data_IF_940574479331
#
_entry.id   IF_940574479331
#
_cell.length_a   1.000
_cell.length_b   1.000
_cell.length_c   1.000
_cell.angle_alpha   90.00
_cell.angle_beta   90.00
_cell.angle_gamma   90.00
#
_symmetry.space_group_name_H-M   'P 1'
#
loop_
_entity.id
_entity.type
_entity.pdbx_description
1 polymer ?
#
# COMPACT_ATOMS: atom_id res chain seq x y z
N UNK A 1 21.04 22.59 12.14
CA UNK A 1 21.93 20.83 12.20
C UNK A 1 23.58 20.71 12.13
N UNK A 2 24.27 19.96 13.01
CA UNK A 2 25.71 20.07 12.68
C UNK A 2 26.08 20.20 12.14
N UNK A 3 27.58 20.33 11.64
CA UNK A 3 28.70 20.28 10.82
C UNK A 3 29.09 18.93 10.73
N UNK A 4 28.66 17.99 9.50
CA UNK A 4 29.50 16.51 9.61
C UNK A 4 27.76 15.49 9.73
N UNK A 5 26.76 15.93 9.49
CA UNK A 5 25.77 15.18 9.61
C UNK A 5 25.55 14.49 8.36
N UNK A 6 25.35 13.37 7.55
CA UNK A 6 25.90 12.35 7.13
C UNK A 6 24.08 12.53 6.51
N UNK A 7 23.62 12.89 5.42
CA UNK A 7 22.18 13.00 4.94
C UNK A 7 21.98 11.51 4.00
N UNK A 8 21.10 10.43 4.57
CA UNK A 8 21.02 9.23 4.42
C UNK A 8 19.36 9.36 4.10
N UNK A 9 19.05 8.25 2.46
CA UNK A 9 17.56 8.17 1.55
C UNK A 9 16.96 7.58 3.07
N UNK A 10 15.63 7.44 3.75
CA UNK A 10 14.70 7.00 3.98
C UNK A 10 14.84 5.58 3.53
N UNK A 11 14.54 4.65 4.09
CA UNK A 11 14.10 3.43 2.92
C UNK A 11 12.86 3.36 2.31
N UNK A 12 11.99 3.97 3.10
CA UNK A 12 10.44 4.02 2.20
C UNK A 12 10.54 4.49 1.32
N UNK A 13 11.79 5.93 1.09
CA UNK A 13 11.53 7.11 -0.04
C UNK A 13 12.54 6.52 -0.83
N UNK A 14 13.78 5.36 -0.65
CA UNK A 14 14.88 4.93 -1.16
C UNK A 14 13.82 3.49 -1.87
N UNK A 15 13.01 2.68 -1.94
CA UNK A 15 11.89 1.99 -2.73
C UNK A 15 11.25 2.48 -3.53
N UNK A 16 10.52 3.79 -3.18
CA UNK A 16 9.67 4.56 -3.70
C UNK A 16 10.57 4.94 -5.46
N UNK A 17 12.05 5.89 -4.89
CA UNK A 17 12.65 5.39 -6.21
C UNK A 17 13.14 4.36 -6.98
N UNK A 18 13.51 3.37 -6.53
CA UNK A 18 13.95 2.08 -6.99
C UNK A 18 12.76 1.47 -7.95
N UNK A 19 11.30 2.14 -7.58
CA UNK A 19 10.20 1.25 -8.38
C UNK A 19 10.09 -0.35 -7.53
N UNK A 20 10.11 -0.22 -6.45
CA UNK A 20 10.53 -2.02 -5.62
C UNK A 20 9.68 -1.50 -4.33
N UNK A 21 8.29 -1.93 -4.55
CA UNK A 21 7.27 -2.78 -3.89
C UNK A 21 7.34 -3.30 -2.72
N UNK A 22 7.39 -3.49 -1.49
CA UNK A 22 6.93 -4.29 -0.27
C UNK A 22 5.67 -5.06 -0.32
N UNK A 23 4.73 -4.31 -1.01
CA UNK A 23 3.46 -5.28 -1.05
C UNK A 23 2.22 -4.78 -2.02
N UNK A 24 1.78 -5.68 -2.67
CA UNK A 24 0.29 -5.20 -3.78
C UNK A 24 -0.77 -5.61 -3.23
N UNK A 25 -1.76 -4.67 -3.43
CA UNK A 25 -3.31 -4.30 -3.30
C UNK A 25 -3.94 -4.57 -4.99
N UNK A 26 -4.70 -5.38 -5.35
CA UNK A 26 -5.41 -5.79 -6.37
C UNK A 26 -7.00 -5.54 -6.33
N UNK A 27 -7.37 -4.83 -6.33
CA UNK A 27 -9.36 -4.64 -6.05
C UNK A 27 -9.67 -4.87 -7.67
N UNK A 28 -10.72 -5.55 -7.94
CA UNK A 28 -11.32 -5.92 -9.20
C UNK A 28 -12.88 -6.39 -8.77
N UNK A 29 -13.69 -6.16 -9.89
CA UNK A 29 -15.33 -6.18 -10.01
C UNK A 29 -16.25 -5.12 -10.17
N UNK A 30 -16.88 -5.11 -10.37
CA UNK A 30 -18.00 -4.44 -10.90
C UNK A 30 -18.52 -2.79 -10.45
N UNK A 31 -17.92 -3.12 -8.84
CA UNK A 31 -18.73 -2.43 -7.45
C UNK A 31 -17.16 -1.28 -7.81
N UNK A 32 -15.77 -1.59 -7.76
CA UNK A 32 -14.94 -1.16 -7.95
C UNK A 32 -15.22 -0.11 -8.92
N UNK A 33 -15.99 0.09 -9.77
CA UNK A 33 -15.96 1.02 -11.20
C UNK A 33 -16.61 2.02 -10.65
N UNK A 34 -17.72 1.66 -9.90
CA UNK A 34 -18.80 2.62 -9.33
C UNK A 34 -18.68 2.91 -8.06
N UNK A 35 -17.64 2.45 -7.38
CA UNK A 35 -17.52 3.70 -5.66
C UNK A 35 -15.62 3.57 -5.77
N UNK A 36 -15.39 3.58 -6.96
CA UNK A 36 -13.32 3.39 -6.63
C UNK A 36 -13.05 4.99 -5.90
N UNK A 37 -14.22 6.01 -6.07
CA UNK A 37 -13.48 7.45 -5.43
C UNK A 37 -13.72 7.01 -3.57
N UNK A 38 -14.51 6.22 -3.43
CA UNK A 38 -15.21 6.15 -2.12
C UNK A 38 -13.78 4.90 -1.40
N UNK A 39 -13.39 3.86 -2.32
CA UNK A 39 -12.54 3.43 -1.83
C UNK A 39 -11.22 3.42 -1.56
N UNK A 40 -11.19 4.55 -3.13
CA UNK A 40 -9.62 5.32 -3.30
C UNK A 40 -9.31 6.02 -1.65
N UNK A 41 -10.58 7.01 -0.85
CA UNK A 41 -10.25 7.48 0.14
C UNK A 41 -10.12 6.93 1.36
N UNK A 42 -11.03 5.94 1.47
CA UNK A 42 -10.93 4.62 3.00
C UNK A 42 -9.42 4.43 2.79
N UNK A 43 -9.01 3.84 1.51
CA UNK A 43 -7.36 3.48 1.43
C UNK A 43 -6.38 4.81 2.26
N UNK A 44 -7.15 5.81 1.59
CA UNK A 44 -6.22 6.93 2.18
C UNK A 44 -5.85 7.62 3.84
N UNK A 45 -7.05 7.22 3.74
CA UNK A 45 -7.57 7.19 5.37
C UNK A 45 -6.95 6.46 6.30
N UNK A 46 -6.77 5.70 5.42
CA UNK A 46 -6.38 4.17 6.35
C UNK A 46 -4.50 4.39 6.48
N UNK A 47 -4.36 4.48 5.00
CA UNK A 47 -2.48 4.88 5.06
C UNK A 47 -2.15 6.10 6.05
N UNK A 48 -3.05 7.28 5.70
CA UNK A 48 -3.08 8.19 6.78
C UNK A 48 -3.10 8.10 8.06
N UNK A 49 -3.53 7.25 8.68
CA UNK A 49 -3.59 6.88 9.98
C UNK A 49 -2.39 6.34 10.45
N UNK A 50 -1.98 5.27 9.53
CA UNK A 50 -0.94 4.49 9.80
C UNK A 50 0.41 5.38 9.86
N UNK A 51 0.87 6.31 8.87
CA UNK A 51 1.87 6.80 8.34
C UNK A 51 2.04 8.06 9.92
N UNK A 52 0.64 8.75 10.74
CA UNK A 52 1.21 9.07 11.34
C UNK A 52 2.12 8.88 12.48
N UNK A 53 1.97 7.42 13.05
CA UNK A 53 3.06 6.44 13.66
C UNK A 53 3.90 5.89 13.26
N UNK A 54 3.62 5.63 11.92
CA UNK A 54 4.43 4.34 10.99
C UNK A 54 5.31 5.27 9.88
N UNK A 55 5.90 6.28 9.91
CA UNK A 55 6.40 7.43 9.03
C UNK A 55 7.03 6.27 7.36
N UNK A 56 7.21 5.29 7.58
CA UNK A 56 7.94 4.56 6.31
C UNK A 56 6.96 3.99 5.70
N UNK A 57 5.54 3.52 6.11
CA UNK A 57 4.72 2.42 5.66
C UNK A 57 3.84 3.89 4.64
N UNK A 58 3.99 3.63 3.41
CA UNK A 58 3.75 4.71 2.34
C UNK A 58 2.74 4.08 1.15
N UNK A 59 1.91 4.79 0.65
CA UNK A 59 1.84 4.00 -0.90
C UNK A 59 2.39 4.79 -1.49
N UNK A 60 3.36 3.96 -2.63
CA UNK A 60 4.30 3.83 -3.59
C UNK A 60 3.22 4.51 -4.63
N UNK A 61 2.00 3.63 -5.37
CA UNK A 61 1.40 4.30 -6.69
C UNK A 61 0.20 3.06 -6.55
N UNK A 62 -0.80 4.02 -7.07
CA UNK A 62 -1.66 3.30 -7.47
C UNK A 62 -2.22 3.53 -9.31
N UNK A 63 -2.72 2.34 -10.03
CA UNK A 63 -2.92 2.01 -11.27
C UNK A 63 -3.83 1.46 -11.72
N UNK A 64 -4.72 2.08 -12.73
CA UNK A 64 -5.67 0.73 -13.19
C UNK A 64 -5.21 0.20 -14.18
N UNK A 65 -5.62 -1.45 -14.36
CA UNK A 65 -5.03 -2.24 -15.06
C UNK A 65 -5.79 -3.36 -15.46
N UNK A 66 -6.69 -3.40 -16.90
CA UNK A 66 -7.67 -4.32 -17.28
C UNK A 66 -8.89 -4.34 -16.43
N UNK A 67 -9.46 -3.53 -15.48
CA UNK A 67 -10.78 -3.01 -14.82
C UNK A 67 -10.59 -3.74 -13.13
N UNK A 68 -8.71 -3.69 -13.31
CA UNK A 68 -8.42 -3.91 -11.71
C UNK A 68 -7.86 -2.37 -11.34
N UNK A 69 -8.12 -1.95 -9.97
CA UNK A 69 -6.90 -0.92 -9.26
C UNK A 69 -6.20 -2.05 -8.65
N UNK A 70 -4.54 -1.54 -9.23
CA UNK A 70 -3.32 -2.41 -8.14
C UNK A 70 -2.65 -0.88 -7.83
N UNK A 71 -2.10 -1.35 -6.41
CA UNK A 71 -1.97 -0.25 -5.50
C UNK A 71 -0.71 -1.41 -5.00
N UNK A 72 0.50 -0.31 -4.49
CA UNK A 72 1.27 -0.61 -4.43
C UNK A 72 2.19 -0.15 -3.22
N UNK A 73 2.91 -0.24 -2.14
CA UNK A 73 3.20 0.10 -1.13
C UNK A 73 4.60 -0.19 -0.37
N UNK A 74 5.49 0.40 0.57
CA UNK A 74 6.74 0.50 0.79
C UNK A 74 6.52 -0.63 1.98
N UNK A 75 5.44 -1.05 2.18
CA UNK A 75 5.08 -2.13 3.53
C UNK A 75 4.46 -3.40 3.47
N UNK A 76 4.89 -4.16 3.36
CA UNK A 76 3.68 -5.59 3.49
C UNK A 76 2.76 -5.44 4.34
N UNK A 77 2.60 -5.05 6.14
CA UNK A 77 1.55 -5.11 6.24
C UNK A 77 1.04 -3.87 6.14
N UNK A 78 1.37 -2.86 5.64
CA UNK A 78 0.51 -1.73 5.25
C UNK A 78 -0.46 -2.52 4.18
N UNK A 79 -0.14 -2.88 3.35
CA UNK A 79 -0.88 -3.42 2.07
C UNK A 79 -2.10 -4.49 2.81
N UNK A 80 -1.33 -5.41 3.71
CA UNK A 80 -2.38 -6.49 4.80
C UNK A 80 -3.38 -5.55 5.36
N UNK A 81 -2.89 -4.57 5.65
CA UNK A 81 -3.87 -3.68 6.94
C UNK A 81 -4.83 -2.89 6.28
N UNK A 82 -4.72 -2.59 4.89
CA UNK A 82 -5.91 -1.49 3.94
C UNK A 82 -6.37 -3.01 3.61
N UNK A 83 -6.53 -3.98 2.90
CA UNK A 83 -6.49 -5.22 2.10
C UNK A 83 -8.27 -5.68 3.21
N UNK A 84 -7.59 -5.44 4.37
CA UNK A 84 -8.56 -6.13 5.84
C UNK A 84 -9.61 -4.27 5.91
N UNK A 85 -9.22 -3.86 5.67
CA UNK A 85 -9.71 -2.45 5.68
C UNK A 85 -11.34 -2.26 4.48
N UNK A 86 -10.67 -2.28 3.50
CA UNK A 86 -11.55 -2.96 2.30
C UNK A 86 -12.18 -3.85 2.35
N UNK A 87 -11.97 -4.65 2.37
CA UNK A 87 -12.93 -6.12 2.95
C UNK A 87 -14.18 -5.80 4.18
N UNK A 88 -13.84 -5.55 5.25
CA UNK A 88 -14.53 -5.05 6.23
C UNK A 88 -15.55 -3.75 5.69
N UNK A 89 -15.13 -2.42 5.04
CA UNK A 89 -15.97 -2.08 4.71
C UNK A 89 -16.86 -2.31 3.34
N UNK A 90 -16.51 -3.41 2.68
CA UNK A 90 -17.17 -3.71 1.43
C UNK A 90 -18.12 -4.98 1.24
N UNK A 91 -16.95 -6.07 2.27
CA UNK A 91 -17.23 -7.70 2.10
C UNK A 91 -16.72 -7.80 0.48
N UNK A 92 -17.02 -9.17 0.82
CA UNK A 92 -16.28 -10.18 -0.77
C UNK A 92 -15.94 -10.93 -0.46
N UNK A 93 -14.75 -11.29 -1.37
CA UNK A 93 -13.62 -12.33 -1.42
C UNK A 93 -12.38 -11.63 -1.40
N UNK A 94 -11.76 -12.01 -0.29
CA UNK A 94 -9.94 -11.35 0.35
C UNK A 94 -9.31 -12.84 0.02
N UNK A 95 -8.00 -12.35 -0.86
CA UNK A 95 -7.26 -13.84 -1.28
C UNK A 95 -6.04 -13.44 -0.43
N UNK A 96 -4.67 -13.68 -0.06
CA UNK A 96 -3.48 -12.84 0.52
C UNK A 96 -2.61 -13.91 0.43
N UNK A 97 -1.82 -13.48 -1.00
CA UNK A 97 -0.40 -14.31 -1.03
C UNK A 97 0.57 -13.77 -0.50
N UNK A 98 1.96 -14.49 0.24
CA UNK A 98 3.15 -14.10 0.99
C UNK A 98 3.51 -14.98 -0.39
N UNK A 99 5.00 -14.22 -0.51
CA UNK A 99 6.17 -15.27 -1.35
C UNK A 99 6.52 -16.54 -0.46
N UNK A 100 6.46 -17.50 -0.53
CA UNK A 100 7.00 -18.40 0.49
C UNK A 100 8.27 -18.26 1.28
N UNK A 101 8.35 -17.95 2.20
CA UNK A 101 9.53 -17.84 2.81
C UNK A 101 10.99 -18.31 2.33
N UNK A 102 11.48 -17.52 1.55
CA UNK A 102 13.31 -17.61 2.13
C UNK A 102 13.74 -16.55 3.08
N UNK A 103 13.90 -18.18 4.13
CA UNK A 103 14.97 -17.93 5.29
C UNK A 103 16.17 -18.01 4.89
N UNK A 104 17.00 -17.23 4.33
CA UNK A 104 18.38 -17.24 4.35
C UNK A 104 18.52 -16.52 5.82
#
# INVERSE_FOLDING_TARGET
MPEGADQQICPACQRIKDGAPAGYLTLRGEFLSLHEAEIMSLIHHHVEREQSRHPLKRIMQHQKQDGSLVITFTDAHLARGVAEAVYHAYDGALDMHYPKDEVV
#
